data_IF_580560633843
#
_entry.id   IF_580560633843
#
_cell.length_a   1.000
_cell.length_b   1.000
_cell.length_c   1.000
_cell.angle_alpha   90.00
_cell.angle_beta   90.00
_cell.angle_gamma   90.00
#
_symmetry.space_group_name_H-M   'P 1'
#
loop_
_entity.id
_entity.type
_entity.pdbx_description
1 polymer ?
#
# COMPACT_ATOMS: atom_id res chain seq x y z
N UNK A 1 14.23 -4.43 -7.59
CA UNK A 1 13.43 -4.35 -6.24
C UNK A 1 14.13 -5.97 -5.81
N UNK A 2 14.87 -5.80 -4.82
CA UNK A 2 14.96 -6.78 -3.57
C UNK A 2 15.81 -7.72 -4.57
N UNK A 3 16.84 -7.59 -5.15
CA UNK A 3 17.72 -8.57 -5.72
C UNK A 3 19.47 -8.56 -4.95
N UNK A 4 19.69 -7.21 -3.86
CA UNK A 4 20.56 -7.20 -2.90
C UNK A 4 19.91 -8.51 -1.86
N UNK A 5 19.13 -8.50 -1.39
CA UNK A 5 18.44 -9.11 -0.31
C UNK A 5 18.46 -10.91 -0.99
N UNK A 6 18.07 -10.99 -2.19
CA UNK A 6 17.93 -12.21 -2.49
C UNK A 6 19.37 -13.25 -2.69
N UNK A 7 20.29 -12.29 -3.19
CA UNK A 7 21.92 -12.58 -3.51
C UNK A 7 22.36 -12.89 -2.00
N UNK A 8 21.96 -12.14 -0.93
CA UNK A 8 22.70 -12.31 0.18
C UNK A 8 22.10 -13.16 1.36
N UNK A 9 20.74 -13.44 1.16
CA UNK A 9 19.76 -14.27 2.18
C UNK A 9 19.38 -15.59 1.11
N UNK A 10 19.07 -16.94 1.65
CA UNK A 10 18.65 -17.67 1.11
C UNK A 10 16.74 -17.40 1.31
N UNK A 11 16.87 -17.10 2.22
CA UNK A 11 15.43 -16.86 2.62
C UNK A 11 14.28 -15.94 1.61
N UNK A 12 14.90 -15.18 1.26
CA UNK A 12 14.84 -13.77 0.10
C UNK A 12 14.84 -14.34 -1.17
N UNK A 13 15.73 -14.88 -1.33
CA UNK A 13 16.25 -16.02 -3.13
C UNK A 13 14.57 -16.97 -2.83
N UNK A 14 14.75 -17.61 -1.90
CA UNK A 14 13.20 -18.63 -1.98
C UNK A 14 11.93 -18.28 -2.23
N UNK A 15 12.22 -16.75 -2.09
CA UNK A 15 10.79 -16.21 -1.95
C UNK A 15 10.62 -15.39 -3.45
N UNK A 16 11.43 -15.09 -4.12
CA UNK A 16 11.24 -14.77 -5.27
C UNK A 16 11.11 -15.83 -6.48
N UNK A 17 11.83 -16.83 -6.36
CA UNK A 17 11.59 -18.21 -6.72
C UNK A 17 9.90 -18.86 -6.59
N UNK A 18 9.74 -19.05 -5.00
CA UNK A 18 8.08 -19.06 -5.03
C UNK A 18 7.00 -18.01 -5.82
N UNK A 19 7.58 -16.97 -6.03
CA UNK A 19 6.51 -15.95 -6.40
C UNK A 19 7.05 -15.98 -8.45
N UNK A 20 7.77 -16.61 -9.10
CA UNK A 20 8.11 -16.84 -9.94
C UNK A 20 6.94 -18.26 -10.23
N UNK A 21 7.07 -19.07 -9.68
CA UNK A 21 6.30 -20.50 -9.44
C UNK A 21 4.62 -20.36 -9.35
N UNK A 22 4.50 -19.26 -8.22
CA UNK A 22 3.46 -18.60 -8.02
C UNK A 22 2.32 -18.51 -9.45
N UNK A 23 3.32 -17.19 -10.14
CA UNK A 23 2.66 -16.42 -11.12
C UNK A 23 2.73 -17.21 -12.56
N UNK A 24 3.72 -18.45 -12.98
CA UNK A 24 3.86 -18.76 -13.75
C UNK A 24 4.96 -18.32 -14.95
N UNK A 25 5.65 -17.06 -14.56
CA UNK A 25 6.67 -16.40 -14.88
C UNK A 25 7.86 -15.58 -14.21
N UNK A 26 8.83 -15.45 -14.75
CA UNK A 26 9.75 -14.45 -14.38
C UNK A 26 10.03 -13.13 -13.53
N UNK A 27 8.64 -13.12 -12.53
CA UNK A 27 9.04 -11.91 -12.03
C UNK A 27 10.57 -11.49 -11.53
N UNK A 28 10.89 -12.36 -10.91
CA UNK A 28 12.16 -12.07 -10.23
C UNK A 28 13.37 -11.43 -11.09
N UNK A 29 13.34 -11.94 -12.42
CA UNK A 29 13.78 -11.19 -13.24
C UNK A 29 13.45 -10.11 -13.57
N UNK A 30 12.44 -9.42 -13.81
CA UNK A 30 12.20 -8.25 -14.17
C UNK A 30 12.16 -7.25 -12.94
N UNK A 31 12.07 -7.77 -12.29
CA UNK A 31 12.41 -6.89 -10.43
C UNK A 31 14.03 -7.10 -10.21
N UNK A 32 14.86 -7.93 -10.79
CA UNK A 32 16.07 -7.98 -10.28
C UNK A 32 16.92 -6.66 -11.99
N UNK A 33 15.99 -6.95 -13.19
CA UNK A 33 16.94 -6.27 -14.47
C UNK A 33 16.03 -5.48 -15.17
N UNK A 34 14.86 -5.16 -14.82
CA UNK A 34 14.04 -4.83 -15.91
C UNK A 34 13.46 -5.35 -17.16
N UNK A 35 13.06 -4.26 -17.98
CA UNK A 35 13.19 -2.90 -18.24
C UNK A 35 11.91 -2.25 -17.08
N UNK A 36 12.29 -1.27 -16.91
CA UNK A 36 11.36 -0.42 -15.95
C UNK A 36 9.82 -0.70 -16.51
N UNK A 37 10.05 0.06 -17.20
CA UNK A 37 8.62 -0.22 -18.15
C UNK A 37 7.90 -1.02 -17.94
N UNK A 38 8.19 -2.22 -17.96
CA UNK A 38 7.25 -3.43 -17.17
C UNK A 38 7.60 -2.98 -15.56
N UNK A 39 8.12 -2.77 -15.25
CA UNK A 39 7.64 -2.61 -13.60
C UNK A 39 6.75 -1.64 -13.34
N UNK A 40 6.52 -0.70 -13.97
CA UNK A 40 5.97 0.49 -13.86
C UNK A 40 3.90 -0.15 -14.54
N UNK A 41 3.93 -1.17 -15.22
CA UNK A 41 2.36 -1.63 -15.42
C UNK A 41 1.63 -2.31 -14.06
N UNK A 42 0.83 -1.88 -13.66
CA UNK A 42 0.40 -2.17 -12.12
C UNK A 42 -0.16 -3.86 -11.77
N UNK A 43 -0.42 -4.23 -12.98
CA UNK A 43 -0.40 -5.78 -12.97
C UNK A 43 1.07 -7.02 -12.36
N UNK A 44 2.11 -5.60 -12.41
CA UNK A 44 3.46 -6.24 -12.67
C UNK A 44 4.23 -5.76 -11.54
N UNK A 45 3.79 -4.19 -11.14
CA UNK A 45 4.07 -3.53 -10.11
C UNK A 45 3.66 -3.96 -8.72
N UNK A 46 2.20 -4.30 -8.66
CA UNK A 46 1.95 -4.89 -7.45
C UNK A 46 2.47 -5.68 -7.17
N UNK A 47 2.72 -7.38 -7.66
CA UNK A 47 3.00 -8.56 -7.25
C UNK A 47 4.98 -8.21 -7.07
N UNK A 48 5.28 -7.47 -7.79
CA UNK A 48 6.96 -7.36 -7.21
C UNK A 48 7.06 -6.52 -6.46
N UNK A 49 6.21 -5.68 -5.83
CA UNK A 49 6.65 -4.90 -4.72
C UNK A 49 6.03 -5.70 -3.60
N UNK A 50 4.87 -6.61 -3.34
CA UNK A 50 4.69 -7.66 -2.70
C UNK A 50 5.54 -8.47 -2.45
N UNK A 51 6.64 -9.11 -3.44
CA UNK A 51 7.39 -10.33 -3.45
C UNK A 51 8.85 -9.60 -2.86
N UNK A 52 9.15 -8.38 -3.06
CA UNK A 52 10.00 -7.82 -1.86
C UNK A 52 9.75 -7.55 -0.72
N UNK A 53 8.68 -6.99 -0.21
CA UNK A 53 8.01 -6.42 1.04
C UNK A 53 8.52 -7.85 2.00
N UNK A 54 7.78 -9.24 1.04
CA UNK A 54 7.62 -10.51 1.54
C UNK A 54 8.85 -11.10 1.73
N UNK A 55 9.55 -11.03 0.64
CA UNK A 55 11.38 -11.26 0.95
C UNK A 55 12.08 -10.52 2.22
N UNK A 56 12.04 -9.33 2.36
CA UNK A 56 12.44 -8.90 3.30
C UNK A 56 11.78 -9.34 4.91
N UNK A 57 10.55 -9.08 4.70
CA UNK A 57 10.31 -9.46 5.83
C UNK A 57 9.99 -11.38 6.37
N UNK A 58 10.56 -11.87 5.73
CA UNK A 58 11.09 -13.01 5.60
C UNK A 58 12.78 -13.25 6.38
N UNK A 59 13.37 -12.24 5.86
CA UNK A 59 14.88 -12.04 6.26
C UNK A 59 15.00 -11.74 7.53
N UNK A 60 14.10 -10.98 7.90
CA UNK A 60 13.79 -9.79 9.29
C UNK A 60 13.73 -11.22 10.67
N UNK A 61 12.62 -11.96 10.28
CA UNK A 61 11.96 -13.30 10.64
C UNK A 61 13.23 -14.16 11.42
N UNK A 62 14.14 -14.07 10.16
CA UNK A 62 15.10 -15.30 10.20
C UNK A 62 15.97 -14.65 11.09
N UNK A 63 16.12 -13.39 10.98
CA UNK A 63 17.55 -12.52 12.08
C UNK A 63 17.10 -12.04 13.17
N UNK A 64 16.02 -12.60 13.76
CA UNK A 64 15.72 -12.85 15.09
C UNK A 64 14.21 -12.00 15.25
N UNK A 65 13.51 -11.00 14.33
CA UNK A 65 12.54 -10.65 14.99
C UNK A 65 11.75 -11.39 15.01
N UNK A 66 10.94 -11.57 16.34
CA UNK A 66 9.81 -11.73 16.85
C UNK A 66 8.63 -11.44 16.56
N UNK A 67 7.22 -11.87 16.17
CA UNK A 67 6.22 -10.66 16.50
C UNK A 67 5.92 -11.13 17.94
N UNK A 68 5.06 -10.46 18.66
CA UNK A 68 4.22 -10.66 19.83
C UNK A 68 2.85 -10.40 19.31
N UNK A 69 2.39 -11.55 19.01
CA UNK A 69 1.30 -11.23 18.78
C UNK A 69 -0.09 -10.54 19.52
N UNK A 70 0.43 -10.05 20.84
CA UNK A 70 -0.88 -9.27 21.72
C UNK A 70 -0.36 -7.65 21.36
N UNK A 71 0.79 -7.35 20.77
CA UNK A 71 1.56 -6.38 20.91
C UNK A 71 1.84 -5.28 19.48
N UNK A 72 2.07 -6.47 18.53
CA UNK A 72 2.34 -5.72 17.62
C UNK A 72 1.48 -5.76 16.25
N UNK A 73 0.99 -4.46 15.57
CA UNK A 73 0.27 -4.77 14.25
C UNK A 73 0.92 -4.74 13.36
N UNK A 74 0.27 -4.74 11.84
CA UNK A 74 0.74 -4.80 10.87
C UNK A 74 0.04 -4.17 9.60
N UNK A 75 0.56 -2.92 9.22
CA UNK A 75 -0.24 -2.14 8.35
C UNK A 75 0.24 -2.12 6.77
N UNK A 76 -0.45 -1.48 5.63
CA UNK A 76 0.46 -1.75 4.17
C UNK A 76 -0.88 -0.43 3.50
N UNK A 77 0.04 0.26 3.05
CA UNK A 77 -0.86 1.06 1.84
C UNK A 77 -1.51 0.69 0.66
N UNK A 78 -2.65 0.44 0.13
CA UNK A 78 -3.18 0.32 -0.54
C UNK A 78 -2.58 -1.57 -0.76
N UNK A 79 -1.45 -1.55 -1.95
CA UNK A 79 -0.83 -3.10 -2.09
C UNK A 79 -0.64 -3.60 -1.17
N UNK A 80 0.03 -2.53 -0.20
CA UNK A 80 0.82 -2.64 1.28
C UNK A 80 -0.27 -3.93 2.14
N UNK A 81 -1.46 -3.65 1.95
CA UNK A 81 -2.20 -4.20 2.98
C UNK A 81 -2.56 -5.35 2.78
N UNK A 82 -1.90 -6.33 1.30
CA UNK A 82 -1.90 -7.10 1.30
C UNK A 82 -0.52 -8.13 1.54
N UNK A 83 0.10 -7.37 1.77
CA UNK A 83 1.42 -7.79 1.95
C UNK A 83 1.42 -7.58 3.64
N UNK A 84 0.72 -6.74 4.74
CA UNK A 84 0.28 -6.91 5.60
C UNK A 84 -0.67 -8.39 6.22
N UNK A 85 -1.35 -8.52 5.32
CA UNK A 85 -1.98 -10.16 5.00
C UNK A 85 -1.36 -11.23 5.35
N UNK A 86 -0.35 -11.31 4.33
CA UNK A 86 0.78 -12.25 4.06
C UNK A 86 1.63 -12.45 5.19
N UNK A 87 1.90 -11.02 6.14
CA UNK A 87 2.94 -10.63 7.51
C UNK A 87 1.83 -11.86 8.24
N UNK A 88 0.96 -10.84 8.33
CA UNK A 88 -0.03 -11.94 9.32
C UNK A 88 -0.56 -13.71 9.46
N UNK A 89 -0.23 -14.14 8.16
CA UNK A 89 -0.76 -15.34 7.80
C UNK A 89 -2.50 -15.67 7.43
N UNK A 90 -3.22 -14.04 7.36
CA UNK A 90 -4.23 -14.17 7.00
C UNK A 90 -4.71 -14.65 5.18
N UNK A 91 -3.70 -14.72 4.50
CA UNK A 91 -3.43 -15.23 3.37
C UNK A 91 -2.10 -15.73 2.66
N UNK A 92 -2.24 -17.15 2.48
CA UNK A 92 -0.61 -17.41 1.47
C UNK A 92 -0.45 -16.15 0.98
N UNK A 93 0.75 -16.85 0.48
CA UNK A 93 1.66 -15.90 -0.29
C UNK A 93 1.29 -16.02 -1.70
N UNK A 94 1.38 -17.19 -2.22
CA UNK A 94 0.90 -18.08 -3.42
C UNK A 94 -0.55 -17.01 -3.84
N UNK A 95 -1.29 -17.27 -2.68
CA UNK A 95 -3.01 -16.65 -3.06
C UNK A 95 -2.52 -14.68 -3.34
N UNK A 96 -1.85 -14.35 -2.30
CA UNK A 96 -2.36 -12.90 -2.17
C UNK A 96 -1.21 -12.50 -3.59
N UNK A 97 -0.56 -13.46 -4.18
CA UNK A 97 0.20 -13.10 -5.73
C UNK A 97 -0.83 -12.99 -6.80
N UNK A 98 -1.21 -13.83 -6.81
CA UNK A 98 -2.09 -14.26 -7.84
C UNK A 98 -3.56 -12.97 -7.60
N UNK A 99 -3.81 -13.31 -6.31
CA UNK A 99 -5.11 -11.65 -6.06
C UNK A 99 -4.17 -10.23 -6.46
N UNK A 100 -2.95 -10.13 -6.29
CA UNK A 100 -2.79 -8.65 -6.64
C UNK A 100 -1.93 -8.48 -8.24
N UNK A 101 -2.23 -9.00 -8.58
CA UNK A 101 -1.73 -9.59 -9.87
C UNK A 101 -2.94 -9.02 -10.93
N UNK A 102 -4.38 -10.06 -10.12
CA UNK A 102 -5.61 -9.59 -10.99
C UNK A 102 -5.88 -8.23 -10.55
N UNK A 103 -6.09 -7.91 -9.23
CA UNK A 103 -6.15 -6.41 -8.73
C UNK A 103 -5.58 -5.42 -10.01
N UNK A 104 -3.99 -5.36 -9.91
CA UNK A 104 -3.65 -4.67 -10.68
C UNK A 104 -4.45 -4.38 -12.49
N UNK A 105 -4.93 -5.80 -12.94
CA UNK A 105 -5.66 -5.73 -14.02
C UNK A 105 -6.53 -5.24 -14.42
N UNK A 106 -7.55 -5.59 -13.25
CA UNK A 106 -9.09 -5.37 -13.27
C UNK A 106 -9.16 -3.53 -12.94
N UNK A 107 -8.25 -3.06 -12.07
CA UNK A 107 -8.04 -1.63 -11.70
C UNK A 107 -7.28 -1.25 -12.87
N UNK A 108 -6.32 -1.38 -13.84
CA UNK A 108 -6.23 -0.74 -15.08
C UNK A 108 -7.63 -0.94 -16.25
N UNK A 109 -8.30 -2.06 -16.29
CA UNK A 109 -8.63 -1.96 -17.22
C UNK A 109 -10.62 -1.59 -17.06
N UNK A 110 -10.27 -1.16 -15.41
CA UNK A 110 -12.11 -0.39 -15.15
C UNK A 110 -11.96 1.25 -15.61
N UNK A 111 -11.01 1.36 -16.44
CA UNK A 111 -11.51 3.17 -16.92
C UNK A 111 -10.93 2.86 -17.75
N UNK A 112 -11.14 3.61 -18.81
CA UNK A 112 -10.47 3.69 -20.46
C UNK A 112 -8.74 4.55 -20.25
N UNK A 113 -8.19 4.80 -20.47
CA UNK A 113 -6.99 5.22 -20.30
C UNK A 113 -7.19 6.62 -20.68
N UNK A 114 -6.88 7.98 -20.09
CA UNK A 114 -7.18 9.35 -20.26
C UNK A 114 -8.59 9.53 -19.85
N UNK A 115 -9.56 8.56 -19.49
CA UNK A 115 -10.51 9.10 -18.69
C UNK A 115 -10.42 9.38 -17.59
N UNK A 116 -9.70 8.92 -16.26
CA UNK A 116 -9.56 8.64 -15.24
C UNK A 116 -7.95 9.72 -14.86
N UNK A 117 -7.91 10.20 -13.84
CA UNK A 117 -6.88 10.93 -13.18
C UNK A 117 -6.63 10.91 -11.63
N UNK A 118 -5.51 11.57 -11.44
CA UNK A 118 -5.32 11.30 -10.02
C UNK A 118 -4.32 12.74 -9.88
N UNK A 119 -4.61 13.27 -8.70
CA UNK A 119 -3.85 14.47 -8.45
C UNK A 119 -3.46 14.47 -6.91
N UNK A 120 -2.22 14.91 -6.42
CA UNK A 120 -1.33 15.32 -5.04
C UNK A 120 -2.02 16.66 -4.79
N UNK A 121 -2.95 16.98 -3.65
CA UNK A 121 -3.19 18.17 -2.96
C UNK A 121 -2.01 18.51 -1.81
N UNK A 122 -0.98 19.45 -1.67
CA UNK A 122 -0.69 19.23 -0.03
C UNK A 122 -0.79 20.58 0.18
N UNK A 123 -0.82 20.57 1.27
CA UNK A 123 -1.46 21.48 2.28
C UNK A 123 -2.42 22.27 2.68
N UNK A 124 -3.31 21.53 2.31
CA UNK A 124 -5.03 21.58 2.58
C UNK A 124 -5.55 20.56 3.42
N UNK A 125 -6.34 20.64 4.39
CA UNK A 125 -6.90 20.15 4.75
C UNK A 125 -7.80 19.11 4.22
N UNK A 126 -7.98 17.82 5.29
CA UNK A 126 -9.10 16.91 4.06
C UNK A 126 -10.42 17.67 4.03
N UNK A 127 -11.14 18.20 5.23
CA UNK A 127 -12.61 18.77 4.76
C UNK A 127 -12.88 19.65 3.51
N UNK A 128 -11.61 20.43 3.26
CA UNK A 128 -11.38 21.34 2.36
C UNK A 128 -11.57 20.62 1.27
N UNK A 129 -10.30 19.76 1.41
CA UNK A 129 -10.65 18.55 0.07
C UNK A 129 -11.40 18.04 -0.38
N UNK A 130 -12.10 18.06 0.18
CA UNK A 130 -13.62 17.36 -0.01
C UNK A 130 -14.60 18.33 -0.71
N UNK A 131 -14.68 19.15 -0.03
CA UNK A 131 -15.67 20.20 -0.39
C UNK A 131 -15.00 21.00 -2.37
N UNK A 132 -13.69 21.06 -1.90
CA UNK A 132 -13.01 20.93 -3.53
C UNK A 132 -13.62 19.95 -4.71
N UNK A 133 -13.35 18.60 -3.94
CA UNK A 133 -14.35 17.45 -4.87
C UNK A 133 -15.28 17.16 -5.37
N UNK A 134 -15.95 17.31 -4.13
CA UNK A 134 -17.90 17.82 -4.26
C UNK A 134 -18.21 19.30 -5.41
N UNK A 135 -17.40 20.33 -5.31
CA UNK A 135 -17.37 21.03 -6.43
C UNK A 135 -16.99 21.43 -7.43
N UNK A 136 -15.64 20.48 -7.75
CA UNK A 136 -15.25 19.70 -9.31
C UNK A 136 -15.86 19.63 -10.04
N UNK A 137 -16.58 18.06 -8.84
CA UNK A 137 -17.15 16.92 -9.15
C UNK A 137 -18.40 17.26 -10.54
N UNK A 138 -19.22 18.02 -10.26
CA UNK A 138 -20.38 18.79 -10.91
C UNK A 138 -20.96 17.33 -11.10
N UNK A 139 -21.17 16.52 -12.54
CA UNK A 139 -21.82 15.01 -12.35
C UNK A 139 -20.72 14.16 -13.01
N UNK A 140 -19.65 14.54 -11.99
CA UNK A 140 -18.32 13.46 -12.58
C UNK A 140 -17.98 12.81 -11.38
N UNK A 141 -16.81 12.39 -11.26
CA UNK A 141 -16.25 11.87 -10.19
C UNK A 141 -15.04 12.39 -9.90
N UNK A 142 -15.11 12.92 -8.24
CA UNK A 142 -13.53 13.66 -7.91
C UNK A 142 -13.69 13.71 -6.38
N UNK A 143 -12.88 12.57 -5.75
CA UNK A 143 -13.12 12.81 -4.15
C UNK A 143 -11.60 11.90 -4.00
N UNK A 144 -10.91 12.49 -2.40
CA UNK A 144 -10.05 11.88 -1.80
C UNK A 144 -10.33 10.33 -1.55
N UNK A 145 -8.86 10.11 -2.15
CA UNK A 145 -8.75 8.84 -2.84
C UNK A 145 -7.12 7.92 -1.41
N UNK A 146 -6.15 8.79 -1.86
CA UNK A 146 -5.13 8.56 -0.28
C UNK A 146 -5.41 9.85 0.22
N UNK A 147 -5.26 9.79 2.10
CA UNK A 147 -5.49 10.38 3.00
C UNK A 147 -3.85 10.03 3.27
N UNK A 148 -2.71 10.94 2.94
CA UNK A 148 -1.69 10.83 3.52
C UNK A 148 -0.78 10.93 4.77
N UNK A 149 -0.83 12.29 4.70
CA UNK A 149 -0.58 12.84 5.99
C UNK A 149 -1.53 14.24 6.41
N UNK A 150 -1.46 15.18 7.13
CA UNK A 150 -2.12 16.03 7.32
C UNK A 150 -2.12 17.03 5.93
N UNK A 151 -0.73 16.98 5.54
CA UNK A 151 -0.22 17.73 4.44
C UNK A 151 -0.47 17.61 3.47
N UNK A 152 -0.67 16.33 2.96
CA UNK A 152 -0.74 15.71 1.71
C UNK A 152 -1.96 14.45 1.06
N UNK A 153 -3.21 14.88 0.32
CA UNK A 153 -3.70 14.12 0.59
C UNK A 153 -3.76 13.81 -1.50
N UNK A 154 -4.29 12.68 -1.74
CA UNK A 154 -4.14 12.63 -3.29
C UNK A 154 -5.88 11.93 -3.52
N UNK A 155 -6.02 12.96 -4.43
CA UNK A 155 -7.81 13.11 -5.25
C UNK A 155 -7.56 12.09 -6.26
N UNK A 156 -8.15 11.39 -6.41
CA UNK A 156 -8.76 10.78 -8.02
C UNK A 156 -10.38 10.60 -8.78
N UNK A 157 -10.53 10.69 -9.90
CA UNK A 157 -11.87 10.62 -10.99
C UNK A 157 -11.71 11.08 -11.96
N UNK A 158 -12.72 11.71 -13.00
CA UNK A 158 -12.23 11.62 -14.00
C UNK A 158 -11.89 12.93 -14.00
N UNK A 159 -10.73 12.72 -15.51
CA UNK A 159 -9.70 13.94 -15.53
C UNK A 159 -10.32 14.81 -15.63
N UNK A 160 -11.10 15.43 -16.09
CA UNK A 160 -11.58 16.59 -16.19
C UNK A 160 -11.94 17.22 -14.87
N UNK A 161 -12.65 16.93 -13.94
CA UNK A 161 -13.20 16.49 -12.86
C UNK A 161 -11.85 16.98 -11.86
N UNK A 162 -10.70 16.28 -11.98
CA UNK A 162 -9.16 16.13 -11.21
C UNK A 162 -8.44 18.01 -12.01
N UNK A 163 -8.80 18.04 -13.07
CA UNK A 163 -8.43 19.36 -13.31
C UNK A 163 -8.93 20.31 -13.43
N UNK A 164 -10.10 20.40 -13.10
CA UNK A 164 -10.85 21.63 -12.13
C UNK A 164 -10.78 21.69 -10.34
N UNK A 165 -10.62 20.09 -10.01
CA UNK A 165 -9.74 20.02 -8.56
C UNK A 165 -8.92 20.59 -8.01
N UNK A 166 -7.62 20.57 -9.38
CA UNK A 166 -6.21 21.06 -9.21
C UNK A 166 -6.57 22.89 -8.74
N UNK A 167 -7.51 23.39 -9.95
CA UNK A 167 -7.02 24.63 -10.24
C UNK A 167 -7.93 25.43 -8.87
N UNK A 168 -9.04 24.68 -8.42
CA UNK A 168 -9.78 25.11 -6.91
C UNK A 168 -8.83 25.17 -5.76
N UNK A 169 -8.00 24.16 -5.57
CA UNK A 169 -7.23 23.47 -5.08
C UNK A 169 -6.03 24.64 -4.43
N UNK A 170 -5.29 25.20 -5.70
CA UNK A 170 -4.88 26.21 -5.78
C UNK A 170 -5.30 28.01 -5.14
N UNK A 171 -6.82 27.89 -6.34
CA UNK A 171 -7.12 29.54 -5.48
C UNK A 171 -7.22 29.21 -4.01
N UNK A 172 -7.82 28.23 -3.33
CA UNK A 172 -8.16 28.18 -2.09
C UNK A 172 -7.15 27.87 -1.10
N UNK A 173 -5.61 28.16 -1.59
CA UNK A 173 -4.38 28.03 -0.96
C UNK A 173 -3.78 27.04 -0.63
N UNK A 174 -3.87 26.21 -1.25
CA UNK A 174 -3.37 24.57 -1.68
C UNK A 174 -1.34 25.52 -1.93
N UNK A 175 -0.78 24.58 -1.48
CA UNK A 175 1.07 25.28 -1.52
C UNK A 175 1.20 24.68 -3.18
N UNK A 176 0.50 23.14 -2.88
CA UNK A 176 0.88 22.50 -4.63
C UNK A 176 -0.51 21.57 -5.06
N UNK A 177 -0.61 21.58 -5.88
CA UNK A 177 -1.57 20.90 -7.02
C UNK A 177 -0.84 20.08 -7.99
N UNK A 178 -1.00 18.60 -7.80
CA UNK A 178 0.06 18.24 -9.02
C UNK A 178 -0.64 16.95 -10.20
N UNK A 179 -0.98 17.00 -10.86
CA UNK A 179 -1.54 15.49 -11.58
C UNK A 179 -0.34 14.43 -11.12
N UNK A 180 -0.55 13.23 -11.04
CA UNK A 180 0.39 12.13 -10.99
C UNK A 180 0.62 11.08 -12.22
N UNK A 181 1.59 10.62 -12.43
CA UNK A 181 1.75 9.84 -14.20
C UNK A 181 1.04 8.86 -13.70
N UNK A 182 0.02 8.67 -12.97
CA UNK A 182 -1.03 6.94 -13.06
C UNK A 182 -1.84 6.87 -14.77
N UNK A 183 -1.95 5.68 -14.95
CA UNK A 183 -3.21 5.02 -15.88
C UNK A 183 -4.17 4.64 -15.10
N UNK A 184 -4.98 4.89 -14.22
CA UNK A 184 -6.13 4.69 -13.56
C UNK A 184 -6.38 5.57 -12.33
N UNK A 185 -7.64 5.61 -12.03
CA UNK A 185 -8.13 6.85 -11.52
C UNK A 185 -8.63 6.12 -9.72
N UNK A 186 -7.73 5.30 -9.15
CA UNK A 186 -7.54 4.62 -7.92
C UNK A 186 -8.31 5.11 -6.38
N UNK A 187 -8.74 4.19 -5.96
CA UNK A 187 -9.05 4.60 -4.81
C UNK A 187 -10.61 5.27 -4.77
N UNK A 188 -11.50 5.22 -5.95
CA UNK A 188 -12.74 6.05 -6.06
C UNK A 188 -13.87 5.32 -6.75
N UNK A 189 -14.93 5.59 -6.78
CA UNK A 189 -16.05 5.04 -7.09
C UNK A 189 -15.73 4.81 -8.64
N UNK A 190 -15.22 4.77 -9.79
CA UNK A 190 -14.77 4.54 -10.92
C UNK A 190 -14.59 3.08 -10.71
N UNK A 191 -13.35 3.04 -10.05
CA UNK A 191 -12.86 1.58 -9.94
C UNK A 191 -14.25 0.23 -9.34
N UNK A 192 -15.24 0.36 -9.21
CA UNK A 192 -16.18 -0.81 -9.21
C UNK A 192 -16.51 -1.51 -9.80
N UNK A 193 -15.93 -1.78 -11.03
CA UNK A 193 -15.70 -2.99 -11.91
C UNK A 193 -14.77 -3.60 -11.37
N UNK A 194 -13.67 -3.38 -11.10
CA UNK A 194 -12.48 -3.63 -10.47
C UNK A 194 -13.09 -4.71 -9.40
N UNK A 195 -13.76 -3.64 -8.41
CA UNK A 195 -14.27 -4.17 -7.07
C UNK A 195 -14.82 -5.56 -7.45
N UNK A 196 -16.00 -5.48 -7.79
CA UNK A 196 -16.92 -6.39 -8.31
C UNK A 196 -16.08 -7.94 -8.70
N UNK A 197 -14.94 -7.84 -9.84
CA UNK A 197 -14.32 -8.66 -10.32
C UNK A 197 -13.12 -9.06 -8.95
N UNK A 198 -12.63 -8.23 -8.39
CA UNK A 198 -11.84 -8.85 -7.52
C UNK A 198 -11.98 -9.49 -5.76
N UNK A 199 -13.66 -9.02 -5.85
CA UNK A 199 -14.35 -9.57 -4.62
C UNK A 199 -14.96 -10.95 -5.01
N UNK A 200 -15.01 -11.41 -5.92
CA UNK A 200 -14.98 -12.93 -6.38
C UNK A 200 -14.09 -13.51 -6.55
N UNK A 201 -12.58 -12.62 -6.43
CA UNK A 201 -11.60 -13.71 -6.52
C UNK A 201 -11.19 -13.72 -4.85
N UNK A 202 -11.42 -12.91 -4.26
CA UNK A 202 -11.19 -12.81 -3.00
C UNK A 202 -12.42 -13.78 -2.20
N UNK A 203 -13.67 -13.97 -2.47
CA UNK A 203 -14.60 -14.92 -2.48
C UNK A 203 -14.48 -16.42 -2.25
N UNK A 204 -13.26 -16.64 -3.34
CA UNK A 204 -12.88 -17.94 -3.57
C UNK A 204 -11.54 -18.42 -2.91
N UNK A 205 -10.94 -17.62 -2.06
CA UNK A 205 -9.65 -17.75 -1.25
C UNK A 205 -10.05 -18.06 -0.40
N UNK A 206 -9.39 -19.00 0.53
CA UNK A 206 -9.39 -19.39 2.01
C UNK A 206 -8.71 -18.09 2.88
N UNK A 207 -9.04 -17.87 3.61
CA UNK A 207 -8.86 -16.72 4.64
C UNK A 207 -8.85 -17.51 6.03
N UNK A 208 -6.87 -17.15 6.69
CA UNK A 208 -7.37 -17.32 7.89
C UNK A 208 -7.13 -16.61 8.78
N UNK A 209 -7.69 -16.38 10.32
CA UNK A 209 -7.77 -15.67 11.10
C UNK A 209 -6.55 -14.71 11.49
N UNK A 210 -5.86 -13.59 11.49
CA UNK A 210 -5.08 -13.06 11.16
C UNK A 210 -4.32 -13.76 12.97
N UNK A 211 -2.91 -13.88 12.74
CA UNK A 211 -1.61 -14.19 14.36
C UNK A 211 -1.61 -12.68 14.83
N UNK A 212 -1.36 -11.35 14.18
CA UNK A 212 -1.55 -10.55 14.60
C UNK A 212 -2.28 -9.50 14.11
N UNK A 213 -3.03 -8.74 15.02
CA UNK A 213 -3.96 -7.53 14.10
C UNK A 213 -3.27 -6.87 13.07
N UNK A 214 -4.26 -6.54 12.05
CA UNK A 214 -3.89 -5.85 10.62
C UNK A 214 -4.89 -4.32 11.01
N UNK A 215 -4.18 -3.20 10.15
CA UNK A 215 -5.03 -2.00 10.11
C UNK A 215 -5.48 -1.83 8.91
N UNK A 216 -6.20 -1.96 8.31
CA UNK A 216 -7.27 -1.71 7.16
C UNK A 216 -7.07 -0.56 6.99
N UNK A 217 -6.82 -0.15 5.35
CA UNK A 217 -6.94 1.54 4.94
C UNK A 217 -8.27 1.81 5.04
N UNK A 218 -9.14 1.23 4.23
CA UNK A 218 -10.57 2.10 4.32
C UNK A 218 -11.31 2.41 5.28
N UNK A 219 -11.56 1.79 6.48
CA UNK A 219 -12.14 2.20 7.86
C UNK A 219 -11.37 2.62 8.54
N UNK A 220 -9.60 2.75 8.30
CA UNK A 220 -8.49 2.96 9.69
C UNK A 220 -8.79 2.20 10.64
N UNK A 221 -9.00 1.35 10.52
CA UNK A 221 -9.40 0.12 12.37
C UNK A 221 -8.90 -0.94 11.86
N UNK A 222 -8.29 -1.85 13.28
CA UNK A 222 -8.20 -3.22 13.32
C UNK A 222 -9.24 -4.02 12.66
N UNK A 223 -8.45 -5.17 12.10
CA UNK A 223 -9.00 -6.30 11.40
C UNK A 223 -8.48 -7.79 12.30
N UNK A 224 -9.47 -8.50 12.91
CA UNK A 224 -8.88 -9.37 13.83
C UNK A 224 -9.43 -10.78 13.33
N UNK A 225 -10.55 -10.86 12.18
CA UNK A 225 -11.27 -11.95 11.73
C UNK A 225 -10.47 -12.34 9.96
N UNK A 226 -10.80 -13.21 9.59
CA UNK A 226 -10.71 -13.79 8.25
C UNK A 226 -11.74 -12.93 7.26
N UNK A 227 -12.92 -13.07 7.98
CA UNK A 227 -14.12 -12.38 7.02
C UNK A 227 -14.19 -11.03 7.10
N UNK A 228 -13.79 -10.09 8.34
CA UNK A 228 -13.58 -8.48 8.57
C UNK A 228 -12.46 -8.21 7.27
N UNK A 229 -11.25 -9.21 7.44
CA UNK A 229 -10.26 -8.99 6.38
C UNK A 229 -10.93 -9.20 4.88
N UNK A 230 -11.02 -9.67 4.61
CA UNK A 230 -11.94 -10.10 3.17
C UNK A 230 -12.62 -9.36 2.85
N UNK A 231 -13.63 -8.73 4.18
CA UNK A 231 -14.37 -7.42 3.30
C UNK A 231 -13.82 -6.38 3.42
N UNK A 232 -12.64 -5.80 4.25
CA UNK A 232 -11.89 -5.17 4.11
C UNK A 232 -11.14 -4.41 2.78
N UNK A 233 -10.45 -5.46 2.21
CA UNK A 233 -9.67 -5.96 0.88
C UNK A 233 -10.56 -5.59 -0.38
N UNK A 234 -12.08 -6.18 -0.14
CA UNK A 234 -13.15 -6.02 -1.26
C UNK A 234 -13.30 -4.18 -1.62
N UNK A 235 -13.34 -3.69 0.01
CA UNK A 235 -13.96 -1.90 -0.29
C UNK A 235 -12.87 -1.15 0.02
N UNK A 236 -11.76 -1.74 -0.17
CA UNK A 236 -10.40 -1.02 -0.30
C UNK A 236 -10.32 -0.38 -1.96
N UNK A 237 -11.04 -1.62 -2.51
CA UNK A 237 -10.80 -0.87 -4.06
C UNK A 237 -11.02 0.71 -4.23
N UNK A 238 -12.45 0.49 -3.78
CA UNK A 238 -13.33 1.71 -4.12
C UNK A 238 -13.15 2.83 -3.13
N UNK A 239 -12.89 2.64 -2.00
CA UNK A 239 -12.00 3.56 -0.76
C UNK A 239 -10.92 3.77 -0.93
N UNK A 240 -11.20 5.37 0.35
CA UNK A 240 -9.41 5.72 0.22
C UNK A 240 -8.87 4.82 1.20
N UNK A 241 -7.71 5.44 0.58
CA UNK A 241 -6.91 4.52 1.84
C UNK A 241 -6.96 5.85 2.70
N UNK A 242 -6.72 5.64 4.06
CA UNK A 242 -6.89 6.35 5.41
C UNK A 242 -5.52 6.15 5.90
N UNK A 243 -4.24 6.05 5.38
CA UNK A 243 -3.45 5.80 5.96
C UNK A 243 -2.72 6.60 7.27
N UNK A 244 -3.06 8.30 7.09
CA UNK A 244 -2.35 9.36 8.25
C UNK A 244 -3.55 8.66 9.58
N UNK A 245 -5.26 8.40 9.04
CA UNK A 245 -5.79 8.17 10.30
C UNK A 245 -5.32 6.64 11.10
N UNK A 246 -4.89 5.70 10.15
CA UNK A 246 -4.23 3.83 10.31
C UNK A 246 -3.23 4.46 11.37
N UNK A 247 -2.08 5.24 10.86
CA UNK A 247 -1.22 5.22 11.14
C UNK A 247 -1.77 5.91 13.24
N UNK A 248 -2.28 7.26 13.18
CA UNK A 248 -2.92 7.64 14.41
C UNK A 248 -3.08 6.61 15.08
N UNK A 249 -4.07 6.04 14.74
CA UNK A 249 -4.78 4.39 15.35
C UNK A 249 -3.76 4.21 16.06
N UNK A 250 -2.16 3.00 15.10
CA UNK A 250 -1.48 2.50 15.88
C UNK A 250 -0.48 3.60 16.90
N UNK A 251 -0.52 4.63 17.27
CA UNK A 251 0.17 5.76 17.60
C UNK A 251 -0.31 5.32 18.87
N UNK A 252 -1.50 5.83 18.92
CA UNK A 252 -3.14 5.84 20.53
C UNK A 252 -2.96 4.07 20.94
N UNK A 253 -2.72 3.21 19.93
CA UNK A 253 -2.53 2.26 20.66
C UNK A 253 -1.03 1.70 21.33
N UNK A 254 -0.03 2.72 21.26
CA UNK A 254 0.99 2.24 21.79
C UNK A 254 1.98 2.21 21.11
N UNK A 255 1.74 2.04 19.54
CA UNK A 255 3.25 1.46 19.02
C UNK A 255 4.22 3.15 18.97
N UNK A 256 5.49 2.60 19.14
CA UNK A 256 6.26 3.19 19.47
C UNK A 256 7.73 3.23 18.44
N UNK A 257 7.78 1.90 17.77
CA UNK A 257 8.77 1.42 16.52
C UNK A 257 7.78 1.22 15.44
N UNK A 258 7.93 2.06 14.07
CA UNK A 258 7.64 1.36 13.25
C UNK A 258 8.49 1.16 12.37
N UNK A 259 8.49 0.28 11.13
CA UNK A 259 9.08 -0.46 10.73
C UNK A 259 8.32 -0.86 9.14
N UNK A 260 8.94 0.23 8.22
CA UNK A 260 8.86 -0.04 6.89
C UNK A 260 10.22 -0.84 6.23
N UNK A 261 8.49 -2.20 5.83
CA UNK A 261 9.38 -3.22 4.99
C UNK A 261 8.83 -3.30 3.74
N UNK A 262 9.90 -3.55 2.66
CA UNK A 262 10.05 -3.81 1.04
C UNK A 262 10.57 -2.22 0.66
N UNK A 263 10.79 -2.22 -0.61
CA UNK A 263 11.19 -1.40 -1.60
C UNK A 263 11.11 -0.03 -1.36
N UNK A 264 12.01 1.00 -0.93
CA UNK A 264 11.74 2.80 -1.07
C UNK A 264 11.85 2.83 0.21
N UNK A 265 10.92 4.53 1.17
CA UNK A 265 10.91 4.47 1.68
C UNK A 265 9.50 5.57 1.79
N UNK A 266 8.72 5.07 1.53
CA UNK A 266 7.54 6.06 0.83
C UNK A 266 6.81 6.51 2.19
N UNK A 267 6.46 5.36 3.42
CA UNK A 267 6.03 5.19 4.39
C UNK A 267 6.89 5.76 5.29
N UNK A 268 8.40 5.61 5.61
CA UNK A 268 8.89 6.50 6.00
C UNK A 268 8.87 7.73 6.26
N UNK A 269 8.78 8.20 4.49
CA UNK A 269 8.46 9.24 4.38
C UNK A 269 7.43 10.26 5.53
N UNK A 270 6.14 9.52 5.14
CA UNK A 270 4.89 9.86 5.50
C UNK A 270 4.60 10.10 6.83
N UNK A 271 5.73 9.35 7.40
CA UNK A 271 5.53 8.87 8.88
C UNK A 271 6.04 10.21 9.60
N UNK A 272 7.29 10.68 9.10
CA UNK A 272 7.94 12.05 9.48
C UNK A 272 6.73 13.18 9.46
N UNK A 273 5.79 12.80 8.35
CA UNK A 273 4.68 13.95 8.00
C UNK A 273 3.11 13.92 9.00
N UNK A 274 3.68 12.78 9.27
CA UNK A 274 2.40 12.82 10.59
C UNK A 274 2.90 12.80 12.06
N UNK A 275 4.22 11.93 12.71
CA UNK A 275 4.87 12.39 13.74
C UNK A 275 6.35 11.84 13.85
N UNK A 276 6.92 13.45 13.84
CA UNK A 276 8.17 13.35 14.08
C UNK A 276 8.94 12.54 15.22
N UNK A 277 8.36 12.49 16.31
CA UNK A 277 9.09 11.96 17.26
C UNK A 277 8.82 10.31 17.54
N UNK A 278 8.21 9.91 16.42
CA UNK A 278 8.64 8.45 16.61
C UNK A 278 9.41 7.45 15.89
N UNK A 279 10.05 6.46 16.33
CA UNK A 279 11.18 6.14 15.66
C UNK A 279 10.33 5.36 14.18
N UNK A 280 10.66 5.33 13.54
CA UNK A 280 10.54 4.74 12.08
C UNK A 280 11.85 4.33 11.25
N UNK A 281 12.05 3.04 11.05
CA UNK A 281 13.24 2.34 10.08
C UNK A 281 12.73 2.31 9.02
N UNK A 282 13.73 1.90 8.05
CA UNK A 282 13.41 0.66 6.92
C UNK A 282 14.09 -0.82 6.31
N UNK A 283 13.60 -1.78 5.87
CA UNK A 283 14.26 -2.65 5.50
C UNK A 283 13.84 -3.01 3.79
N UNK A 284 14.87 -2.92 2.87
CA UNK A 284 14.54 -2.67 1.67
C UNK A 284 15.72 -3.26 0.86
N UNK A 285 16.88 -3.46 1.86
CA UNK A 285 18.35 -3.42 1.07
C UNK A 285 19.29 -4.07 2.15
N UNK A 286 20.21 -4.17 2.20
CA UNK A 286 21.15 -5.02 2.84
C UNK A 286 21.58 -3.74 3.82
N UNK A 287 21.71 -2.63 3.44
CA UNK A 287 22.33 -1.34 4.66
C UNK A 287 21.25 -0.85 5.56
N UNK A 288 19.59 -0.76 5.02
CA UNK A 288 18.37 -0.51 5.78
C UNK A 288 18.54 -1.33 6.65
N UNK A 289 18.42 -3.18 6.38
CA UNK A 289 18.40 -3.98 7.03
C UNK A 289 19.51 -4.23 8.46
N UNK A 290 20.96 -3.84 8.21
CA UNK A 290 21.77 -4.05 9.18
C UNK A 290 21.58 -2.52 9.84
N UNK A 291 21.24 -1.22 9.66
CA UNK A 291 21.36 -0.21 10.75
C UNK A 291 19.63 -0.39 11.38
N UNK A 292 18.55 -1.46 10.95
CA UNK A 292 17.41 -1.77 11.18
C UNK A 292 18.05 -2.93 12.82
N UNK A 293 18.66 -3.76 12.55
CA UNK A 293 19.17 -4.67 13.57
C UNK A 293 19.60 -3.64 14.28
N UNK A 294 20.73 -2.76 13.83
CA UNK A 294 21.29 -2.49 15.23
C UNK A 294 20.71 -1.52 16.38
N UNK A 295 19.68 -0.81 15.59
CA UNK A 295 18.71 0.04 16.23
C UNK A 295 17.52 -0.81 16.76
N UNK A 296 17.19 -1.71 16.44
CA UNK A 296 16.23 -2.76 17.43
C UNK A 296 17.09 -3.27 18.71
N UNK A 297 18.51 -3.88 18.22
CA UNK A 297 19.38 -4.06 19.31
C UNK A 297 19.18 -3.07 20.56
N UNK A 298 19.66 -1.77 20.51
CA UNK A 298 20.01 -0.75 21.10
C UNK A 298 18.66 -0.33 21.84
N UNK A 299 17.37 -0.57 21.70
CA UNK A 299 15.96 -0.48 21.99
C UNK A 299 15.51 -1.62 23.17
N UNK A 300 16.28 -2.66 23.21
CA UNK A 300 16.16 -3.90 23.90
C UNK A 300 17.11 -3.45 25.02
N UNK A 301 18.66 -3.67 25.37
CA UNK A 301 19.25 -3.10 26.16
C UNK A 301 19.13 -2.10 27.06
#
# INVERSE_FOLDING_TARGET
>A
MGKELAANYPVARRTFEEADEALGYKLSQVCFEGPEEQLKLTEITQPAILTASVAAWRVLQEKGLKRDSSADYVAGHSLGEYSAHVAAGTLTFADALRTVRNRGKYMQEAVPVGVGAMAAIIGVALDKVNEICSEAAQREVCQAANINSPEQIVISGHARAVDRAIKLAIERGAKKAVSLPVSAPFHCSLMQPAQDRLAADLGALSFQDPLCPVVCNVDAAVVASAEASRGALIRQVTGAVRWEPSVRLLIDKGASLFIEVGPGKVLWGLMRQIDRSKTCVTVGDEASLQKTLAQMAALVA
#
